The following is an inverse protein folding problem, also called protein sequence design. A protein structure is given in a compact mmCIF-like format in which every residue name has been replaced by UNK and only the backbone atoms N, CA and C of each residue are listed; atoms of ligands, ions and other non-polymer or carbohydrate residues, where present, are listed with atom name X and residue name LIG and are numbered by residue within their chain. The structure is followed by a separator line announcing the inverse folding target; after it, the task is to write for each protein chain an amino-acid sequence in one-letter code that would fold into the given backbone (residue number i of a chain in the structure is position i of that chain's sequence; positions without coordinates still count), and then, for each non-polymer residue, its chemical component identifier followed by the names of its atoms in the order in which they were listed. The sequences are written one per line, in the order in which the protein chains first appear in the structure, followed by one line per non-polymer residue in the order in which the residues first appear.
data_IF_599864364507
#
_entry.id   IF_599864364507
#
_cell.length_a   1.000
_cell.length_b   1.000
_cell.length_c   1.000
_cell.angle_alpha   90.00
_cell.angle_beta   90.00
_cell.angle_gamma   90.00
#
_symmetry.space_group_name_H-M   'P 1'
#
loop_
_entity.id
_entity.type
_entity.pdbx_description
1 polymer ?
#
# COMPACT_ATOMS: atom_id res chain seq x y z
N UNK A 1 11.91 9.34 -7.09
CA UNK A 1 11.96 8.19 -7.65
C UNK A 1 11.73 6.94 -7.08
N UNK A 2 12.12 7.01 -5.96
CA UNK A 2 11.89 5.96 -4.50
C UNK A 2 10.63 6.07 -3.98
N UNK A 3 10.53 7.37 -3.64
CA UNK A 3 9.09 8.07 -3.15
C UNK A 3 7.67 8.36 -3.93
N UNK A 4 7.90 8.02 -4.86
CA UNK A 4 6.87 7.97 -5.83
C UNK A 4 6.04 6.89 -6.26
N UNK A 5 6.81 5.48 -6.12
CA UNK A 5 6.27 4.24 -5.84
C UNK A 5 6.06 3.97 -4.49
N UNK A 6 6.34 4.21 -3.54
CA UNK A 6 6.02 4.09 -2.11
C UNK A 6 4.44 4.79 -1.91
N UNK A 7 4.26 6.31 -2.61
CA UNK A 7 3.15 6.65 -2.48
C UNK A 7 2.03 6.27 -3.14
N UNK A 8 1.98 5.89 -4.63
CA UNK A 8 1.60 4.80 -5.24
C UNK A 8 0.86 3.62 -4.54
N UNK A 9 1.91 3.46 -3.41
CA UNK A 9 1.32 1.67 -3.06
C UNK A 9 0.10 2.33 -1.71
N UNK A 10 0.95 3.19 -1.13
CA UNK A 10 -0.06 3.63 0.11
C UNK A 10 -1.53 3.89 0.11
N UNK A 11 -1.22 4.92 -1.68
CA UNK A 11 -3.03 5.19 -2.05
C UNK A 11 -3.70 3.86 -2.52
N UNK A 12 -2.97 2.81 -3.21
CA UNK A 12 -3.64 2.09 -3.57
C UNK A 12 -4.61 1.11 -2.61
N UNK A 13 -3.41 0.57 -1.45
CA UNK A 13 -3.85 0.44 -0.23
C UNK A 13 -5.22 1.01 0.30
N UNK A 14 -5.03 2.38 0.45
CA UNK A 14 -6.10 3.15 1.25
C UNK A 14 -7.00 2.61 0.48
N UNK A 15 -7.44 3.54 -0.86
CA UNK A 15 -8.46 2.88 -1.75
C UNK A 15 -9.29 1.33 -1.70
N UNK A 16 -8.38 0.38 -1.90
CA UNK A 16 -8.31 -1.00 -1.45
C UNK A 16 -9.22 -1.45 0.01
N UNK A 17 -8.76 -0.79 0.89
CA UNK A 17 -8.98 -0.94 2.62
C UNK A 17 -10.37 -0.71 2.20
N UNK A 18 -11.56 0.05 1.54
CA UNK A 18 -12.52 0.44 1.71
C UNK A 18 -13.43 -0.15 0.73
N UNK A 19 -13.16 -1.57 0.78
CA UNK A 19 -13.35 -2.74 -0.13
C UNK A 19 -12.92 -4.10 0.51
N UNK A 20 -11.94 -4.23 1.01
CA UNK A 20 -11.18 -5.36 1.66
C UNK A 20 -10.34 -4.90 2.55
N UNK A 21 -10.36 -5.35 3.62
CA UNK A 21 -9.43 -5.23 4.64
C UNK A 21 -9.17 -6.87 5.60
N UNK A 22 -8.25 -7.28 5.53
CA UNK A 22 -6.26 -7.06 4.77
C UNK A 22 -6.43 -6.97 3.27
N UNK A 23 -5.96 -5.86 2.68
CA UNK A 23 -5.53 -5.70 1.43
C UNK A 23 -4.81 -7.23 0.61
N UNK A 24 -5.74 -8.06 -0.18
CA UNK A 24 -4.78 -8.70 -0.62
C UNK A 24 -3.24 -8.83 -1.39
N UNK A 25 -2.38 -9.28 -1.86
CA UNK A 25 -1.55 -9.29 -2.37
C UNK A 25 -1.69 -8.95 -3.77
N UNK A 26 -2.49 -10.09 -3.90
CA UNK A 26 -2.98 -10.26 -5.50
C UNK A 26 -3.68 -9.39 -6.31
N UNK A 27 -4.69 -8.83 -5.24
CA UNK A 27 -5.56 -7.33 -5.37
C UNK A 27 -4.63 -6.41 -5.44
N UNK A 28 -3.43 -6.01 -5.34
CA UNK A 28 -2.75 -4.88 -5.25
C UNK A 28 -1.58 -5.00 -6.43
N UNK A 29 -1.83 -6.31 -6.78
CA UNK A 29 -1.11 -6.98 -8.10
C UNK A 29 -1.53 -6.63 -9.46
N UNK A 30 -2.84 -6.61 -9.11
CA UNK A 30 -3.75 -6.30 -10.31
C UNK A 30 -3.75 -4.82 -10.50
N UNK A 31 -4.19 -4.23 -9.36
CA UNK A 31 -4.20 -2.82 -9.82
C UNK A 31 -3.13 -1.73 -10.05
N UNK A 32 -2.04 -2.38 -9.47
CA UNK A 32 -0.34 -1.45 -10.01
C UNK A 32 0.05 -1.67 -11.18
N UNK A 33 -0.89 -2.49 -11.76
CA UNK A 33 0.19 -4.06 -12.72
C UNK A 33 1.25 -4.38 -12.89
N UNK A 34 1.91 -4.92 -11.80
CA UNK A 34 3.35 -5.57 -10.87
C UNK A 34 2.79 -6.66 -10.82
N UNK A 35 4.18 -7.83 -10.61
CA UNK A 35 4.03 -9.06 -10.28
C UNK A 35 3.96 -9.04 -8.67
N UNK A 36 3.32 -10.38 -8.13
CA UNK A 36 3.33 -10.65 -6.81
C UNK A 36 4.36 -10.22 -6.18
N UNK A 37 5.64 -11.07 -6.48
CA UNK A 37 7.08 -10.77 -5.88
C UNK A 37 7.68 -9.44 -5.37
N UNK A 38 7.33 -8.08 -6.27
CA UNK A 38 7.44 -7.08 -6.64
C UNK A 38 6.60 -6.02 -5.15
N UNK A 39 5.22 -6.67 -5.51
CA UNK A 39 4.28 -6.58 -4.08
C UNK A 39 4.70 -6.43 -2.94
N UNK A 40 5.45 -7.90 -2.43
CA UNK A 40 5.91 -8.86 -1.52
C UNK A 40 7.21 -7.73 -0.85
N UNK A 41 7.99 -7.45 -2.13
CA UNK A 41 9.34 -6.77 -2.00
C UNK A 41 8.55 -5.10 -1.02
N UNK A 42 7.63 -4.56 -1.91
CA UNK A 42 7.73 -3.39 -1.65
C UNK A 42 6.81 -3.16 -0.17
N UNK A 43 5.83 -4.17 0.11
CA UNK A 43 5.03 -4.48 1.65
C UNK A 43 5.96 -4.43 3.12
N UNK A 44 6.82 -5.52 2.44
CA UNK A 44 7.95 -5.37 3.16
C UNK A 44 8.86 -4.35 3.51
N UNK A 45 9.25 -3.67 2.77
CA UNK A 45 9.94 -1.97 2.85
C UNK A 45 8.96 -1.15 3.07
N UNK A 46 8.01 -0.89 3.33
CA UNK A 46 6.83 -0.46 4.23
C UNK A 46 6.24 -0.46 5.48
N UNK A 47 6.39 -1.72 5.67
CA UNK A 47 5.90 -2.74 7.39
C UNK A 47 7.62 -2.12 7.74
N UNK A 48 8.54 -2.65 6.92
CA UNK A 48 9.78 -1.79 7.58
C UNK A 48 10.07 -0.14 8.00
N UNK A 49 9.07 0.34 7.34
CA UNK A 49 8.87 1.73 7.46
C UNK A 49 7.97 2.18 8.65
N UNK A 50 6.81 1.47 8.96
CA UNK A 50 6.00 1.47 9.87
C UNK A 50 4.80 1.56 9.07
N UNK A 51 4.47 1.74 8.11
CA UNK A 51 3.66 2.28 7.06
C UNK A 51 2.52 1.44 7.09
N UNK A 52 2.74 0.12 7.26
CA UNK A 52 1.60 -0.69 6.88
C UNK A 52 2.06 -1.76 8.34
N UNK A 53 0.92 -2.96 8.32
CA UNK A 53 1.28 -4.31 8.27
C UNK A 53 1.24 -4.70 7.71
N UNK A 54 1.34 -6.09 7.13
CA UNK A 54 1.76 -7.12 6.56
C UNK A 54 1.47 -8.11 7.42
N UNK A 55 0.98 -9.31 6.90
CA UNK A 55 0.72 -10.89 7.09
C UNK A 55 0.89 -11.70 6.08
N UNK A 56 2.12 -12.57 5.83
CA UNK A 56 2.12 -13.04 4.83
C UNK A 56 0.23 -14.17 4.56
N UNK A 57 0.30 -14.44 3.47
CA UNK A 57 -1.25 -15.23 3.48
C UNK A 57 -2.40 -14.52 4.07
N UNK A 58 -2.80 -13.37 4.80
CA UNK A 58 -3.66 -12.40 4.85
C UNK A 58 -3.61 -11.18 4.40
N UNK A 59 -2.95 -10.63 3.73
CA UNK A 59 -2.32 -9.21 2.87
C UNK A 59 -1.94 -8.42 3.72
N UNK A 60 -2.13 -6.97 3.48
CA UNK A 60 -1.32 -5.63 4.28
C UNK A 60 -2.56 -5.01 4.92
N UNK A 61 -2.52 -3.90 5.62
CA UNK A 61 -3.49 -2.87 6.07
C UNK A 61 -2.52 -1.64 6.27
N UNK A 62 -3.32 -0.42 6.35
CA UNK A 62 -2.67 0.66 7.04
C UNK A 62 -1.86 0.78 8.30
N UNK A 63 -1.20 1.35 8.65
CA UNK A 63 -1.08 1.57 10.06
C UNK A 63 -1.69 3.10 10.28
N UNK A 64 -2.09 3.47 11.30
CA UNK A 64 -2.15 5.17 11.61
C UNK A 64 -1.12 5.95 10.50
N UNK A 65 -0.07 6.05 10.75
CA UNK A 65 1.28 6.39 10.17
C UNK A 65 0.99 6.48 8.81
N UNK A 66 1.20 4.91 8.33
CA UNK A 66 0.62 4.85 6.35
C UNK A 66 -0.86 5.50 6.10
N UNK A 67 -1.93 5.63 7.31
CA UNK A 67 -2.70 6.39 6.74
C UNK A 67 -3.14 7.68 6.58
N UNK A 68 -2.51 8.35 7.40
CA UNK A 68 -2.20 9.82 7.16
C UNK A 68 -1.14 10.41 6.14
N UNK A 69 -0.08 9.10 5.95
CA UNK A 69 0.63 9.70 4.81
C UNK A 69 0.10 9.33 3.53
N UNK A 70 -0.81 7.95 3.52
CA UNK A 70 -2.07 8.05 1.90
C UNK A 70 -2.61 9.33 1.81
N UNK A 71 -3.09 9.53 2.98
CA UNK A 71 -3.94 10.54 2.85
C UNK A 71 -3.36 12.09 2.18
N UNK A 72 -2.04 12.36 2.93
CA UNK A 72 -1.08 13.49 1.96
C UNK A 72 -0.85 13.55 0.84
N UNK A 73 -0.79 12.15 0.39
CA UNK A 73 -0.46 11.80 -1.26
C UNK A 73 -1.87 11.90 -1.54
N UNK A 74 -2.62 11.38 -1.32
CA UNK A 74 -3.97 11.70 -2.23
C UNK A 74 -4.84 13.26 -2.18
N UNK A 75 -4.17 13.88 -1.43
CA UNK A 75 -4.38 15.00 -1.24
C UNK A 75 -3.77 16.15 -2.38
N UNK A 76 -2.72 15.85 -2.45
CA UNK A 76 -1.75 16.06 -3.57
C UNK A 76 -2.13 15.92 -5.02
N UNK A 77 -2.24 14.73 -5.19
CA UNK A 77 -2.42 14.77 -6.23
C UNK A 77 -4.85 14.80 -6.84
N UNK A 78 -4.86 15.25 -5.85
CA UNK A 78 -6.15 16.21 -6.25
C UNK A 78 -6.28 17.75 -6.39
N UNK A 79 -5.11 18.20 -6.40
CA UNK A 79 -4.85 19.30 -6.48
C UNK A 79 -4.23 20.31 -7.96
#
# INVERSE_FOLDING_TARGET
METERTEEYLEAIYKRQTKETPVSTSALAAELGVTQPAITDMLRTLESKGLIAYKPGRGARLTRIGEERALDVIRRHRI
#
